data_IF_293423165220
#
_entry.id   IF_293423165220
#
_cell.length_a   1.000
_cell.length_b   1.000
_cell.length_c   1.000
_cell.angle_alpha   90.00
_cell.angle_beta   90.00
_cell.angle_gamma   90.00
#
_symmetry.space_group_name_H-M   'P 1'
#
loop_
_entity.id
_entity.type
_entity.pdbx_description
1 polymer ?
#
# COMPACT_ATOMS: atom_id res chain seq x y z
N UNK A 1 -12.57 5.27 -8.28
CA UNK A 1 -11.37 5.03 -8.00
C UNK A 1 -10.16 6.24 -8.57
N UNK A 2 -9.86 7.11 -7.94
CA UNK A 2 -8.70 8.14 -8.19
C UNK A 2 -7.28 8.19 -8.05
N UNK A 3 -6.10 8.18 -8.88
CA UNK A 3 -4.88 8.06 -8.40
C UNK A 3 -4.18 9.35 -7.92
N UNK A 4 -3.52 9.36 -6.71
CA UNK A 4 -3.18 10.48 -5.79
C UNK A 4 -1.77 10.51 -5.80
N UNK A 5 -1.07 11.94 -5.50
CA UNK A 5 0.18 11.84 -5.71
C UNK A 5 0.71 12.74 -4.05
N UNK A 6 0.33 11.74 -2.58
CA UNK A 6 0.37 12.51 -1.61
C UNK A 6 1.77 13.19 -1.31
N UNK A 7 1.79 13.55 0.23
CA UNK A 7 3.16 13.70 0.88
C UNK A 7 3.65 12.24 1.38
N UNK A 8 4.71 12.06 1.09
CA UNK A 8 5.35 11.02 2.02
C UNK A 8 6.35 11.28 2.79
N UNK A 9 6.28 10.87 3.81
CA UNK A 9 7.22 11.29 5.15
C UNK A 9 7.50 10.21 5.97
N UNK A 10 9.05 9.73 5.86
CA UNK A 10 9.73 8.35 6.16
C UNK A 10 10.12 9.31 7.65
N UNK A 11 9.69 8.58 9.08
CA UNK A 11 10.12 8.76 10.56
C UNK A 11 11.14 7.88 10.88
N UNK A 12 11.94 8.25 11.33
CA UNK A 12 13.38 7.84 11.60
C UNK A 12 14.01 7.92 13.02
N UNK A 13 14.37 7.63 13.48
CA UNK A 13 15.26 7.42 15.16
C UNK A 13 16.43 7.30 14.46
N UNK A 14 17.14 8.12 15.45
CA UNK A 14 18.82 7.82 15.48
C UNK A 14 19.14 7.30 16.55
N UNK A 15 19.77 6.38 16.90
CA UNK A 15 20.91 5.94 17.97
C UNK A 15 22.19 6.28 17.44
N UNK A 16 23.29 5.93 18.78
CA UNK A 16 24.10 6.63 18.67
C UNK A 16 25.41 5.59 17.83
N UNK A 17 24.67 4.83 16.92
CA UNK A 17 25.33 3.55 16.22
C UNK A 17 24.36 3.78 14.88
N UNK A 18 23.23 3.68 14.70
CA UNK A 18 22.42 3.42 13.46
C UNK A 18 21.16 4.29 13.65
N UNK A 19 20.33 4.34 12.34
CA UNK A 19 18.80 5.17 11.59
C UNK A 19 18.22 3.84 11.97
N UNK A 20 17.19 4.09 12.72
CA UNK A 20 16.06 3.07 12.77
C UNK A 20 15.15 3.65 11.58
N UNK A 21 14.09 2.87 10.51
CA UNK A 21 13.56 3.43 9.80
C UNK A 21 11.67 2.80 10.83
N UNK A 22 11.15 4.04 11.43
CA UNK A 22 10.42 3.54 12.53
C UNK A 22 8.91 3.67 11.34
N UNK A 23 8.88 4.33 10.81
CA UNK A 23 7.54 4.64 10.21
C UNK A 23 7.21 5.51 9.15
N UNK A 24 6.57 4.98 7.78
CA UNK A 24 5.85 5.90 6.59
C UNK A 24 4.66 6.41 7.17
N UNK A 25 4.84 7.65 6.49
CA UNK A 25 3.50 8.62 6.90
C UNK A 25 2.66 9.03 6.05
N UNK A 26 1.45 8.77 5.22
CA UNK A 26 1.07 9.46 4.32
C UNK A 26 -0.14 10.90 4.70
N UNK A 27 0.56 11.15 3.96
CA UNK A 27 -0.27 13.23 4.03
C UNK A 27 -1.32 13.30 3.07
N UNK A 28 -2.55 13.11 3.34
CA UNK A 28 -3.77 13.25 2.29
C UNK A 28 -4.71 14.28 3.22
N UNK A 29 -5.35 15.36 2.16
CA UNK A 29 -5.84 16.19 2.55
C UNK A 29 -6.61 16.68 3.85
N UNK A 30 -5.00 16.79 5.17
CA UNK A 30 -4.85 17.22 6.10
C UNK A 30 -5.07 16.15 7.44
N UNK A 31 -4.93 14.87 6.28
CA UNK A 31 -5.01 13.94 7.52
C UNK A 31 -3.66 13.11 7.48
N UNK A 32 -3.58 11.94 8.49
CA UNK A 32 -2.06 11.12 8.43
C UNK A 32 -2.48 9.81 8.74
N UNK A 33 -2.12 8.68 7.75
CA UNK A 33 -2.19 7.45 7.58
C UNK A 33 -0.63 6.96 7.21
N UNK A 34 -0.96 5.72 8.45
CA UNK A 34 0.75 4.66 8.58
C UNK A 34 0.75 3.71 7.67
N UNK A 35 1.28 3.92 6.83
CA UNK A 35 1.77 3.09 5.71
C UNK A 35 2.51 1.75 5.96
N UNK A 36 2.42 0.57 6.58
CA UNK A 36 3.13 -0.74 6.34
C UNK A 36 3.77 -0.93 4.95
N UNK A 37 4.70 0.05 4.87
CA UNK A 37 5.53 -0.28 3.42
C UNK A 37 7.36 -0.61 3.89
N UNK A 38 7.54 -1.30 3.24
CA UNK A 38 9.13 -1.86 3.46
C UNK A 38 10.02 -1.41 2.53
N UNK A 39 11.44 -1.67 2.11
CA UNK A 39 12.08 -1.40 1.67
C UNK A 39 11.80 -1.94 0.17
N UNK A 40 11.85 -1.29 -0.64
CA UNK A 40 11.96 -1.55 -2.34
C UNK A 40 10.35 -1.52 -2.54
N UNK A 41 9.54 -1.53 -1.81
CA UNK A 41 8.13 -1.15 -2.05
C UNK A 41 7.96 0.22 -3.45
N UNK A 42 7.31 -0.75 -4.69
CA UNK A 42 6.39 0.27 -5.02
C UNK A 42 5.18 1.00 -4.57
N UNK A 43 5.06 2.24 -4.40
CA UNK A 43 3.75 2.47 -3.79
C UNK A 43 2.92 3.33 -4.51
N UNK A 44 1.29 3.10 -4.74
CA UNK A 44 0.60 3.33 -5.42
C UNK A 44 -0.51 3.99 -4.63
N UNK A 45 -1.04 4.66 -5.01
CA UNK A 45 -2.48 5.27 -4.09
C UNK A 45 -3.19 6.09 -4.71
N UNK A 46 -4.08 5.84 -4.04
CA UNK A 46 -5.78 5.81 -4.73
C UNK A 46 -6.93 6.13 -4.00
N UNK A 47 -7.48 7.22 -3.78
CA UNK A 47 -8.43 7.82 -3.32
C UNK A 47 -9.77 7.52 -4.29
N UNK A 48 -10.87 7.33 -3.15
CA UNK A 48 -12.14 7.21 -3.86
C UNK A 48 -13.30 7.47 -2.76
N UNK A 49 -14.04 8.49 -2.51
CA UNK A 49 -15.24 9.15 -1.61
C UNK A 49 -14.41 9.54 -0.52
N UNK A 50 -14.75 8.61 0.95
CA UNK A 50 -14.07 8.62 1.90
C UNK A 50 -12.51 7.61 2.06
N UNK A 51 -12.73 6.83 1.24
CA UNK A 51 -11.68 5.72 1.68
C UNK A 51 -10.05 6.09 0.90
N UNK A 52 -9.22 6.04 1.49
CA UNK A 52 -7.79 5.92 0.50
C UNK A 52 -7.36 4.42 0.54
N UNK A 53 -7.04 4.19 -0.83
CA UNK A 53 -6.26 2.41 -0.78
C UNK A 53 -4.64 2.76 -1.04
N UNK A 54 -4.07 2.12 -0.69
CA UNK A 54 -2.49 1.97 -0.66
C UNK A 54 -1.91 0.61 -1.02
N UNK A 55 -1.50 0.47 -2.50
CA UNK A 55 -1.48 -0.67 -3.33
C UNK A 55 0.38 -0.53 -3.14
N UNK A 56 0.80 -1.51 -2.42
CA UNK A 56 2.14 -1.35 -2.13
C UNK A 56 2.69 -2.81 -3.06
N UNK A 57 3.69 -3.06 -3.98
CA UNK A 57 3.97 -4.04 -4.63
C UNK A 57 6.13 -3.98 -4.43
N UNK A 58 6.38 -4.98 -4.33
CA UNK A 58 8.02 -5.50 -4.20
C UNK A 58 8.34 -6.41 -5.41
N UNK A 59 8.36 -6.00 -6.68
CA UNK A 59 8.52 -7.10 -7.56
C UNK A 59 10.23 -8.17 -7.14
N UNK A 60 10.95 -7.10 -6.67
CA UNK A 60 12.13 -8.39 -6.02
C UNK A 60 11.94 -9.42 -5.50
N UNK A 61 10.95 -9.42 -4.06
CA UNK A 61 10.37 -10.00 -3.04
C UNK A 61 9.06 -11.06 -3.81
N UNK A 62 8.92 -10.36 -4.87
CA UNK A 62 7.89 -11.14 -5.28
C UNK A 62 6.48 -11.00 -4.38
N UNK A 63 6.01 -9.68 -3.57
CA UNK A 63 4.83 -9.57 -2.66
C UNK A 63 4.22 -8.59 -3.17
N UNK A 64 2.80 -8.67 -2.36
CA UNK A 64 1.92 -7.44 -2.93
C UNK A 64 0.87 -7.14 -1.58
N UNK A 65 0.83 -5.94 -1.49
CA UNK A 65 -0.56 -5.47 -0.01
C UNK A 65 -1.33 -4.67 -1.05
N UNK A 66 -2.31 -4.71 -0.10
CA UNK A 66 -3.34 -3.21 -0.02
C UNK A 66 -3.80 -3.02 1.34
N UNK A 67 -3.81 -2.07 1.37
CA UNK A 67 -3.97 -0.99 2.88
C UNK A 67 -5.30 -0.39 2.15
N UNK A 68 -6.18 -0.21 3.10
CA UNK A 68 -7.71 0.31 2.89
C UNK A 68 -7.62 1.57 4.25
N UNK A 69 -7.64 2.51 3.92
CA UNK A 69 -7.78 3.91 5.20
C UNK A 69 -9.79 4.52 4.93
N UNK A 70 -9.88 4.79 6.04
CA UNK A 70 -10.95 5.55 6.20
C UNK A 70 -10.60 6.66 7.32
N UNK A 71 -10.95 7.89 6.80
CA UNK A 71 -11.02 9.31 8.25
C UNK A 71 -12.13 9.06 9.21
N UNK A 72 -11.69 8.69 10.47
CA UNK A 72 -10.44 9.45 11.07
C UNK A 72 -9.26 8.46 11.51
N UNK A 73 -9.78 7.76 10.73
CA UNK A 73 -8.66 6.03 11.61
C UNK A 73 -7.24 6.46 11.01
N UNK A 74 -5.91 6.51 11.79
CA UNK A 74 -4.44 6.61 10.80
C UNK A 74 -4.29 5.29 10.04
N UNK A 75 -4.84 4.36 11.17
CA UNK A 75 -4.25 2.78 10.58
C UNK A 75 -4.91 2.12 9.57
N UNK A 76 -4.84 0.94 8.40
CA UNK A 76 -5.53 0.63 7.91
C UNK A 76 -7.27 0.05 8.53
N UNK A 77 -8.32 0.22 7.73
CA UNK A 77 -9.52 -0.22 8.64
C UNK A 77 -8.99 -1.87 8.11
N UNK A 78 -8.64 -2.02 6.86
CA UNK A 78 -8.60 -3.40 6.37
C UNK A 78 -7.31 -3.68 5.54
N UNK A 79 -6.98 -4.58 5.08
CA UNK A 79 -5.61 -5.34 4.59
C UNK A 79 -5.92 -6.49 3.81
N UNK A 80 -4.96 -6.69 2.70
CA UNK A 80 -4.52 -7.88 2.05
C UNK A 80 -3.13 -7.72 2.00
N UNK A 81 -2.36 -9.19 2.05
CA UNK A 81 -0.63 -9.22 1.58
C UNK A 81 -0.88 -10.53 1.08
N UNK A 82 -0.46 -10.65 0.15
CA UNK A 82 -0.10 -11.50 -0.52
C UNK A 82 1.40 -11.89 -0.59
N UNK A 83 2.07 -12.89 -0.05
CA UNK A 83 3.16 -13.59 0.77
C UNK A 83 4.58 -14.03 -0.52
N UNK A 84 3.47 -13.82 -1.23
CA UNK A 84 4.45 -14.61 -2.81
C UNK A 84 4.01 -14.44 -4.23
N UNK A 85 4.35 -14.89 -5.33
CA UNK A 85 4.48 -14.75 -6.67
C UNK A 85 2.96 -15.88 -7.16
N UNK A 86 3.03 -17.23 -6.20
CA UNK A 86 2.08 -18.47 -6.15
C UNK A 86 0.58 -17.39 -5.66
N UNK A 87 0.59 -16.72 -4.61
CA UNK A 87 -0.89 -16.05 -4.02
C UNK A 87 -1.33 -14.94 -4.83
N UNK A 88 -0.05 -14.23 -5.54
CA UNK A 88 -0.54 -12.98 -6.71
C UNK A 88 -1.03 -13.52 -8.02
N UNK A 89 -0.65 -14.62 -8.33
CA UNK A 89 -1.19 -15.34 -9.73
C UNK A 89 -2.18 -16.33 -9.29
N UNK A 90 -2.84 -16.42 -8.01
CA UNK A 90 -3.70 -17.90 -7.98
C UNK A 90 -4.81 -16.49 -7.65
N UNK A 91 -4.59 -15.25 -7.43
CA UNK A 91 -5.54 -14.49 -6.98
C UNK A 91 -5.99 -13.56 -8.35
N UNK A 92 -4.64 -13.14 -9.27
CA UNK A 92 -4.81 -11.61 -10.57
C UNK A 92 -4.72 -12.43 -11.53
N UNK A 93 -4.17 -14.17 -11.88
CA UNK A 93 -3.67 -14.47 -12.75
C UNK A 93 -2.46 -14.60 -13.02
N UNK A 94 -2.01 -15.44 -14.37
CA UNK A 94 -0.55 -15.79 -14.58
C UNK A 94 0.23 -14.75 -15.61
N UNK A 95 -0.72 -13.88 -16.04
CA UNK A 95 -0.20 -12.42 -16.58
C UNK A 95 -0.29 -11.16 -16.07
N UNK A 96 -0.67 -11.05 -14.38
CA UNK A 96 -0.84 -10.31 -13.43
C UNK A 96 -0.05 -8.79 -13.91
N UNK A 97 1.17 -8.92 -14.06
CA UNK A 97 2.09 -7.77 -14.54
C UNK A 97 1.82 -6.65 -15.65
N UNK A 98 0.79 -7.54 -16.74
CA UNK A 98 -0.08 -6.52 -17.86
C UNK A 98 -1.35 -6.34 -17.25
N UNK A 99 -1.92 -6.20 -16.22
CA UNK A 99 -2.88 -5.44 -15.70
C UNK A 99 -2.07 -4.23 -15.15
N UNK A 100 -3.10 -3.43 -15.49
CA UNK A 100 -2.65 -2.03 -15.17
C UNK A 100 -3.26 -1.93 -12.95
N UNK A 101 -2.27 -0.88 -12.75
CA UNK A 101 -2.17 -1.10 -11.46
C UNK A 101 -3.56 -0.63 -10.80
N UNK A 102 -4.28 -0.17 -11.49
CA UNK A 102 -5.83 0.54 -11.51
C UNK A 102 -7.18 -1.14 -11.16
N UNK A 103 -6.59 -2.07 -12.24
CA UNK A 103 -7.67 -3.03 -12.13
C UNK A 103 -7.07 -3.73 -11.36
N UNK A 104 -5.39 -4.33 -10.90
CA UNK A 104 -4.83 -5.30 -9.57
C UNK A 104 -5.54 -4.46 -8.42
N UNK A 105 -5.93 -3.51 -8.63
CA UNK A 105 -6.36 -2.49 -7.13
C UNK A 105 -8.00 -2.52 -6.35
N UNK A 106 -8.47 -2.47 -7.88
CA UNK A 106 -10.04 -2.69 -7.81
C UNK A 106 -10.07 -4.67 -7.37
N UNK A 107 -9.40 -4.82 -8.42
CA UNK A 107 -9.48 -6.63 -7.68
C UNK A 107 -9.36 -7.55 -6.46
N UNK A 108 -8.31 -6.54 -5.82
CA UNK A 108 -7.64 -6.98 -4.28
C UNK A 108 -9.00 -6.25 -3.49
N UNK A 109 -9.66 -4.84 -3.96
CA UNK A 109 -10.47 -4.67 -3.34
C UNK A 109 -12.01 -5.53 -2.80
N UNK A 110 -12.13 -5.76 -4.09
CA UNK A 110 -13.57 -6.87 -4.50
C UNK A 110 -13.31 -8.16 -3.32
N UNK A 111 -12.06 -8.76 -2.96
CA UNK A 111 -11.45 -8.93 -2.45
C UNK A 111 -11.65 -9.30 -0.73
N UNK A 112 -11.78 -8.08 -0.59
CA UNK A 112 -11.94 -7.17 0.73
C UNK A 112 -13.06 -7.01 1.22
N UNK A 113 -13.95 -7.42 0.40
CA UNK A 113 -15.35 -6.80 0.49
C UNK A 113 -16.17 -8.68 0.81
#
# INVERSE_FOLDING_TARGET
MTPIIPELKLFTTNDSTSIHIDSLIIGYKGNHYHLPGGTNDTIHLFAESIALYALTINEAMGTMALNAFMVPEPDPINSIYLHSLKEIKGLLGSEWERLSVLDITQELINYLI
#
